data_IF_029622596898
#
_entry.id   IF_029622596898
#
_cell.length_a   1.000
_cell.length_b   1.000
_cell.length_c   1.000
_cell.angle_alpha   90.00
_cell.angle_beta   90.00
_cell.angle_gamma   90.00
#
_symmetry.space_group_name_H-M   'P 1'
#
loop_
_entity.id
_entity.type
_entity.pdbx_description
1 polymer ?
#
# COMPACT_ATOMS: atom_id res chain seq x y z
N UNK A 1 -14.96 12.30 44.14
CA UNK A 1 -14.08 12.39 43.08
C UNK A 1 -14.85 11.04 42.42
N UNK A 2 -14.91 11.93 41.29
CA UNK A 2 -15.63 10.53 40.24
C UNK A 2 -14.12 10.35 39.37
N UNK A 3 -14.05 8.99 39.17
CA UNK A 3 -12.71 8.69 38.28
C UNK A 3 -12.72 8.67 37.08
N UNK A 4 -12.19 9.75 36.37
CA UNK A 4 -12.25 10.10 34.98
C UNK A 4 -12.32 8.74 33.94
N UNK A 5 -13.16 8.85 33.04
CA UNK A 5 -13.41 7.50 31.99
C UNK A 5 -12.30 8.02 31.14
N UNK A 6 -11.26 6.47 31.33
CA UNK A 6 -10.40 6.49 30.27
C UNK A 6 -10.94 6.12 29.09
N UNK A 7 -11.11 6.41 27.91
CA UNK A 7 -11.77 6.34 26.82
C UNK A 7 -10.48 5.90 26.34
N UNK A 8 -10.11 4.23 26.50
CA UNK A 8 -9.62 3.58 25.25
C UNK A 8 -10.07 3.72 24.16
N UNK A 9 -9.25 4.42 23.01
CA UNK A 9 -9.29 4.46 21.56
C UNK A 9 -9.38 2.95 21.48
N UNK A 10 -10.57 2.18 20.80
CA UNK A 10 -10.25 1.11 19.96
C UNK A 10 -9.92 1.63 19.01
N UNK A 11 -8.99 0.56 18.86
CA UNK A 11 -7.86 0.30 18.09
C UNK A 11 -8.92 -0.02 16.69
N UNK A 12 -9.33 0.81 15.23
CA UNK A 12 -9.83 0.10 14.25
C UNK A 12 -9.67 -1.44 14.14
N UNK A 13 -10.34 -2.11 13.52
CA UNK A 13 -10.45 -3.32 13.42
C UNK A 13 -9.61 -3.30 11.84
N UNK A 14 -8.65 -4.02 12.08
CA UNK A 14 -7.63 -4.25 10.51
C UNK A 14 -8.12 -5.67 10.04
N UNK A 15 -8.45 -5.64 8.69
CA UNK A 15 -8.62 -6.25 7.87
C UNK A 15 -7.95 -6.92 6.40
N UNK A 16 -7.38 -7.91 6.56
CA UNK A 16 -6.85 -9.09 5.92
C UNK A 16 -7.07 -8.71 4.01
N UNK A 17 -6.04 -8.20 3.63
CA UNK A 17 -6.23 -8.16 1.77
C UNK A 17 -5.24 -9.22 1.08
N UNK A 18 -5.42 -9.63 0.24
CA UNK A 18 -4.60 -10.12 -0.93
C UNK A 18 -4.89 -9.39 -2.45
N UNK A 19 -3.25 -8.88 -2.84
CA UNK A 19 -3.15 -7.87 -3.26
C UNK A 19 -1.74 -8.54 -4.06
N UNK A 20 -2.62 -8.25 -5.95
CA UNK A 20 -1.18 -8.43 -6.97
C UNK A 20 -0.52 -7.28 -6.74
N UNK A 21 0.56 -7.14 -7.00
CA UNK A 21 1.21 -6.12 -6.88
C UNK A 21 1.86 -5.59 -8.88
N UNK A 22 1.01 -5.85 -9.37
CA UNK A 22 1.09 -6.01 -10.66
C UNK A 22 1.42 -4.19 -10.88
N UNK A 23 1.26 -3.63 -10.35
CA UNK A 23 1.15 -1.77 -10.53
C UNK A 23 2.65 -1.42 -10.73
N UNK A 24 3.44 -2.49 -10.61
CA UNK A 24 4.69 -2.18 -10.82
C UNK A 24 5.57 -2.71 -12.15
N UNK A 25 5.33 -1.55 -13.04
CA UNK A 25 5.72 -1.54 -14.43
C UNK A 25 7.13 -2.00 -14.71
N UNK A 26 8.07 -1.64 -13.54
CA UNK A 26 9.31 -1.92 -13.77
C UNK A 26 10.28 -3.15 -13.64
N UNK A 27 8.72 -3.72 -12.84
CA UNK A 27 9.45 -5.24 -12.34
C UNK A 27 8.45 -6.29 -13.04
N UNK A 28 9.14 -6.45 -14.07
CA UNK A 28 8.30 -7.51 -14.63
C UNK A 28 8.94 -8.55 -14.96
N UNK A 29 9.62 -8.92 -13.85
CA UNK A 29 10.15 -10.01 -13.05
C UNK A 29 9.40 -10.92 -12.08
N UNK A 30 8.49 -9.56 -11.40
CA UNK A 30 7.60 -10.31 -10.61
C UNK A 30 6.19 -10.75 -10.83
N UNK A 31 5.52 -10.43 -12.54
CA UNK A 31 4.77 -11.04 -13.16
C UNK A 31 4.82 -12.03 -14.11
N UNK A 32 4.77 -13.23 -13.41
CA UNK A 32 4.77 -14.50 -14.70
C UNK A 32 3.76 -14.63 -15.43
N UNK A 33 2.79 -14.20 -15.44
CA UNK A 33 1.36 -13.93 -16.03
C UNK A 33 0.76 -14.93 -15.52
N UNK A 34 0.83 -15.56 -14.40
CA UNK A 34 -0.20 -17.00 -13.39
C UNK A 34 -0.77 -15.82 -12.53
N UNK A 35 -1.82 -16.06 -12.01
CA UNK A 35 -2.32 -15.63 -11.03
C UNK A 35 -2.11 -16.58 -9.69
N UNK A 36 -1.69 -15.61 -8.55
CA UNK A 36 -1.48 -16.58 -7.11
C UNK A 36 -2.73 -17.72 -7.11
N UNK A 37 -2.32 -18.70 -6.77
CA UNK A 37 -3.97 -19.77 -6.09
C UNK A 37 -4.25 -19.37 -4.52
N UNK A 38 -4.64 -17.45 -4.60
CA UNK A 38 -5.21 -17.11 -3.31
C UNK A 38 -7.03 -17.18 -3.76
N UNK A 39 -7.55 -17.94 -3.79
CA UNK A 39 -8.57 -18.34 -3.56
C UNK A 39 -9.93 -17.34 -3.31
N UNK A 40 -9.49 -16.71 -2.09
CA UNK A 40 -9.86 -15.89 -1.44
C UNK A 40 -9.58 -14.46 -1.31
N UNK A 41 -10.67 -13.30 -1.44
CA UNK A 41 -10.20 -11.58 -0.82
C UNK A 41 -8.71 -11.58 -2.07
N UNK A 42 -8.78 -11.25 -3.37
CA UNK A 42 -7.92 -11.06 -4.17
C UNK A 42 -8.16 -9.53 -4.66
N UNK A 43 -7.32 -9.09 -4.72
CA UNK A 43 -7.41 -7.56 -6.13
C UNK A 43 -5.82 -7.65 -6.50
N UNK A 44 -6.32 -6.67 -7.61
CA UNK A 44 -5.34 -6.03 -8.56
C UNK A 44 -4.72 -4.80 -8.75
N UNK A 45 -3.55 -4.55 -8.31
CA UNK A 45 -2.86 -2.65 -7.97
C UNK A 45 -3.06 -2.17 -9.53
N UNK A 46 -3.12 -2.71 -11.03
CA UNK A 46 -3.07 -2.26 -12.02
C UNK A 46 -4.82 -1.65 -12.15
N UNK A 47 -5.75 -2.26 -11.58
CA UNK A 47 -6.72 -1.81 -11.34
C UNK A 47 -7.15 -0.58 -10.11
N UNK A 48 -6.29 0.04 -9.72
CA UNK A 48 -5.85 1.09 -8.57
C UNK A 48 -4.90 2.06 -9.02
N UNK A 49 -5.12 2.53 -10.18
CA UNK A 49 -4.63 3.74 -10.69
C UNK A 49 -3.63 4.72 -9.71
N UNK A 50 -4.46 5.16 -9.03
CA UNK A 50 -4.14 6.13 -7.75
C UNK A 50 -2.93 6.02 -7.19
N UNK A 51 -2.04 4.22 -6.85
CA UNK A 51 -1.11 3.91 -6.60
C UNK A 51 0.06 4.08 -7.12
N UNK A 52 0.09 3.96 -8.17
CA UNK A 52 0.80 4.18 -9.17
C UNK A 52 0.99 5.92 -9.92
N UNK A 53 0.12 6.51 -9.65
CA UNK A 53 0.14 8.47 -9.33
C UNK A 53 1.01 8.62 -8.84
N UNK A 54 0.54 8.13 -7.22
CA UNK A 54 0.84 8.86 -5.96
C UNK A 54 2.12 8.23 -5.26
N UNK A 55 3.30 6.97 -6.53
CA UNK A 55 4.36 6.71 -6.57
C UNK A 55 5.25 7.95 -7.24
N UNK A 56 4.70 7.98 -8.55
CA UNK A 56 5.22 9.00 -9.04
C UNK A 56 5.50 10.13 -8.28
N UNK A 57 4.41 11.26 -7.75
CA UNK A 57 4.36 12.32 -7.41
C UNK A 57 5.52 12.53 -6.12
N UNK A 58 5.82 11.34 -5.27
CA UNK A 58 6.35 10.83 -4.22
C UNK A 58 7.96 10.74 -4.64
N UNK A 59 8.31 9.82 -5.48
CA UNK A 59 9.46 10.05 -6.39
C UNK A 59 9.79 11.38 -7.21
N UNK A 60 8.88 11.88 -7.53
CA UNK A 60 9.34 12.98 -8.04
C UNK A 60 9.37 14.42 -7.35
N UNK A 61 8.76 14.65 -5.85
CA UNK A 61 8.97 15.63 -5.05
C UNK A 61 10.51 15.13 -3.97
N UNK A 62 11.18 13.47 -4.58
CA UNK A 62 12.17 13.73 -3.90
C UNK A 62 13.20 13.97 -4.82
N UNK A 63 12.75 14.42 -6.26
CA UNK A 63 14.19 14.35 -7.59
C UNK A 63 14.48 15.78 -7.36
N UNK A 64 15.89 15.94 -7.62
CA UNK A 64 16.98 16.87 -8.02
C UNK A 64 16.56 17.29 -9.21
N UNK A 65 16.08 18.31 -9.68
CA UNK A 65 16.01 18.92 -10.59
C UNK A 65 17.42 19.36 -11.72
N UNK A 66 18.12 19.39 -10.86
CA UNK A 66 19.64 19.39 -10.94
C UNK A 66 20.38 18.43 -11.66
N UNK A 67 19.85 17.50 -11.74
CA UNK A 67 20.67 16.03 -11.95
C UNK A 67 20.07 15.53 -13.36
N UNK A 68 20.68 14.82 -14.16
CA UNK A 68 20.05 13.78 -15.37
C UNK A 68 19.02 12.83 -14.76
N UNK A 69 18.17 12.65 -15.52
CA UNK A 69 17.03 12.22 -14.68
C UNK A 69 16.94 10.72 -15.52
N UNK A 70 16.80 9.86 -14.39
CA UNK A 70 16.95 8.54 -14.05
C UNK A 70 16.28 7.82 -14.75
N UNK A 71 16.63 6.72 -15.50
CA UNK A 71 16.20 5.75 -16.54
C UNK A 71 14.96 5.11 -15.83
N UNK A 72 14.59 4.95 -14.41
CA UNK A 72 13.43 4.68 -13.61
C UNK A 72 13.45 5.56 -12.44
N UNK A 73 12.26 5.94 -12.40
CA UNK A 73 11.98 7.31 -11.83
C UNK A 73 11.33 7.10 -10.24
N UNK A 74 10.47 6.08 -10.34
CA UNK A 74 10.11 5.01 -8.88
C UNK A 74 10.95 4.14 -8.35
N UNK A 75 10.81 3.68 -7.22
CA UNK A 75 11.62 2.58 -6.92
C UNK A 75 10.42 1.99 -6.25
N UNK A 76 10.62 0.81 -5.36
CA UNK A 76 9.91 -0.04 -4.41
C UNK A 76 9.32 0.94 -3.49
N UNK A 77 10.43 2.21 -2.42
CA UNK A 77 9.61 2.27 -1.17
C UNK A 77 8.90 3.20 -1.56
N UNK A 78 8.46 3.92 -2.56
CA UNK A 78 7.58 4.92 -3.63
C UNK A 78 6.75 4.33 -3.91
N UNK A 79 6.27 3.14 -3.81
CA UNK A 79 5.22 2.14 -4.18
C UNK A 79 4.42 1.79 -2.56
N UNK A 80 5.38 1.30 -1.66
CA UNK A 80 5.04 0.99 -0.88
C UNK A 80 4.33 2.34 -0.14
N UNK A 81 5.03 3.25 0.04
CA UNK A 81 4.34 4.88 0.82
C UNK A 81 3.38 4.87 0.10
N UNK A 82 3.24 4.89 -1.41
CA UNK A 82 1.77 5.33 -1.75
C UNK A 82 0.35 3.96 -1.46
N UNK A 83 0.90 2.62 -1.20
CA UNK A 83 0.03 1.64 -0.79
C UNK A 83 -0.23 1.99 0.65
N UNK A 84 0.40 2.71 1.15
CA UNK A 84 0.00 3.06 2.44
C UNK A 84 -0.91 4.47 3.03
N UNK A 85 -0.89 5.23 1.97
CA UNK A 85 -1.44 6.52 1.58
C UNK A 85 -2.96 6.38 1.10
N UNK A 86 -2.96 5.62 0.11
CA UNK A 86 -4.10 5.59 -1.07
C UNK A 86 -4.97 4.15 -0.34
N UNK A 87 -4.18 3.20 0.06
CA UNK A 87 -5.17 1.73 0.84
C UNK A 87 -5.18 2.19 2.41
N UNK A 88 -4.62 3.04 3.01
CA UNK A 88 -4.60 2.78 4.45
C UNK A 88 -4.17 2.04 5.17
N UNK A 89 -2.81 1.13 4.50
CA UNK A 89 -2.32 0.04 4.90
C UNK A 89 -1.60 0.30 5.98
N UNK A 90 -1.96 -0.48 7.28
CA UNK A 90 -1.45 -0.62 8.84
C UNK A 90 -0.27 -1.48 8.42
N UNK A 91 -0.78 -2.88 8.09
CA UNK A 91 0.41 -3.73 8.45
C UNK A 91 0.78 -4.32 7.04
N UNK A 92 1.98 -4.74 6.51
CA UNK A 92 2.46 -5.52 5.79
C UNK A 92 3.13 -6.71 6.16
N UNK A 93 2.53 -7.70 5.74
CA UNK A 93 2.99 -9.23 5.71
C UNK A 93 4.41 -9.72 5.13
N UNK A 94 5.27 -9.10 5.34
CA UNK A 94 6.79 -9.46 4.90
C UNK A 94 7.47 -10.24 5.25
N UNK A 95 9.04 -10.11 4.69
CA UNK A 95 10.06 -10.79 5.55
C UNK A 95 11.09 -9.65 6.17
N UNK A 96 11.68 -10.21 7.07
CA UNK A 96 12.31 -8.59 8.22
C UNK A 96 12.97 -8.06 7.59
N UNK A 97 14.24 -8.63 6.60
CA UNK A 97 14.80 -8.46 5.40
C UNK A 97 14.14 -7.07 5.10
N UNK A 98 13.00 -6.53 4.71
CA UNK A 98 12.48 -5.28 4.34
C UNK A 98 12.56 -4.47 5.35
N UNK A 99 12.73 -4.62 6.53
CA UNK A 99 12.31 -3.57 7.27
C UNK A 99 13.01 -1.87 6.93
N UNK A 100 14.19 -2.18 6.59
CA UNK A 100 14.74 -0.90 6.14
C UNK A 100 13.58 -0.08 5.19
N UNK A 101 13.80 -0.88 4.05
CA UNK A 101 12.58 -0.56 3.16
C UNK A 101 11.43 0.22 3.49
N UNK A 102 10.57 -0.58 4.49
CA UNK A 102 9.49 -0.46 4.90
C UNK A 102 9.48 1.49 5.96
N UNK A 103 10.22 1.34 6.61
CA UNK A 103 11.06 2.81 7.47
C UNK A 103 11.08 3.89 6.26
N UNK A 104 11.74 3.23 5.10
CA UNK A 104 11.79 4.19 4.37
C UNK A 104 10.55 4.81 3.47
N UNK A 105 9.82 3.88 2.90
CA UNK A 105 8.87 3.92 2.81
C UNK A 105 7.66 5.17 3.37
N UNK A 106 7.75 4.47 5.04
CA UNK A 106 7.09 5.56 5.85
C UNK A 106 7.33 7.12 6.06
N UNK A 107 9.03 7.05 5.89
CA UNK A 107 9.29 8.21 5.57
C UNK A 107 8.89 9.54 4.55
N UNK A 108 8.90 8.73 3.42
CA UNK A 108 8.48 8.89 2.15
C UNK A 108 6.92 9.29 2.29
N UNK A 109 5.92 8.65 2.90
CA UNK A 109 4.42 8.68 2.80
C UNK A 109 4.64 9.77 4.02
N UNK A 110 5.05 9.92 4.69
CA UNK A 110 5.17 11.14 5.86
C UNK A 110 5.40 12.75 5.49
N UNK A 111 6.62 12.69 4.57
CA UNK A 111 6.61 13.63 4.38
C UNK A 111 5.66 14.27 3.04
N UNK A 112 5.45 13.78 2.38
CA UNK A 112 4.09 13.64 1.55
C UNK A 112 2.69 13.87 2.05
N UNK A 113 2.47 13.33 2.84
CA UNK A 113 1.37 13.23 3.58
C UNK A 113 1.34 14.69 4.46
N UNK A 114 2.81 15.14 5.11
CA UNK A 114 2.31 16.43 5.56
C UNK A 114 3.06 17.74 4.78
N UNK A 115 3.28 17.58 3.47
CA UNK A 115 2.91 18.62 2.83
C UNK A 115 1.38 18.72 1.91
N UNK A 116 1.02 17.34 1.71
CA UNK A 116 -0.51 17.89 0.80
C UNK A 116 -1.60 17.52 2.02
N UNK A 117 -1.69 17.82 3.48
CA UNK A 117 -2.08 17.86 4.71
C UNK A 117 -3.58 16.77 4.69
N UNK A 118 -2.74 15.67 3.83
CA UNK A 118 -3.18 14.32 4.30
C UNK A 118 -3.11 13.80 5.78
N UNK A 119 -4.11 12.72 6.24
CA UNK A 119 -4.20 11.80 7.02
C UNK A 119 -2.38 11.07 7.37
N UNK A 120 -2.44 10.56 7.94
CA UNK A 120 -1.19 9.42 8.02
C UNK A 120 -0.85 8.52 9.37
N UNK A 121 -1.02 7.50 9.37
CA UNK A 121 0.04 6.59 10.19
C UNK A 121 0.76 5.76 9.68
N UNK A 122 2.26 5.37 10.35
CA UNK A 122 2.62 4.56 9.23
C UNK A 122 2.14 2.86 9.46
N UNK A 123 2.31 2.17 8.86
CA UNK A 123 2.61 0.72 8.55
C UNK A 123 3.63 0.54 8.82
N UNK A 124 3.33 -0.98 9.64
CA UNK A 124 4.33 -1.86 9.96
C UNK A 124 4.61 -3.30 9.54
N UNK A 125 5.62 -4.27 10.02
CA UNK A 125 5.50 -5.40 9.34
C UNK A 125 5.13 -6.62 9.78
N UNK A 126 4.60 -7.45 9.82
CA UNK A 126 3.87 -8.32 10.11
C UNK A 126 4.61 -9.46 9.53
N UNK A 127 5.43 -10.85 10.36
CA UNK A 127 6.11 -11.36 10.10
C UNK A 127 4.91 -12.67 8.86
N UNK A 128 5.28 -12.80 8.04
CA UNK A 128 4.61 -13.46 6.68
C UNK A 128 4.84 -14.98 6.85
N UNK A 129 4.52 -16.12 7.57
CA UNK A 129 4.71 -17.55 7.92
C UNK A 129 4.50 -18.27 6.59
N UNK A 130 3.88 -17.66 5.21
CA UNK A 130 3.82 -18.42 4.29
C UNK A 130 5.25 -18.86 3.50
N UNK A 131 5.19 -20.16 3.76
CA UNK A 131 6.35 -20.39 2.49
C UNK A 131 5.70 -20.75 0.94
N UNK A 132 6.50 -20.46 0.18
CA UNK A 132 6.65 -19.95 -1.32
C UNK A 132 5.15 -19.31 -1.47
N UNK A 133 4.98 -18.35 -1.12
CA UNK A 133 4.38 -17.04 -1.38
C UNK A 133 5.22 -16.62 -2.91
N UNK A 134 3.75 -16.26 -4.14
CA UNK A 134 4.43 -15.74 -5.29
C UNK A 134 5.07 -14.30 -4.86
N UNK A 135 6.03 -14.05 -5.61
CA UNK A 135 6.82 -12.72 -5.40
C UNK A 135 5.90 -11.42 -5.40
N UNK A 136 5.25 -11.57 -6.67
CA UNK A 136 4.16 -10.31 -6.68
C UNK A 136 2.79 -10.38 -6.07
N UNK A 137 2.78 -11.49 -4.82
CA UNK A 137 1.81 -11.29 -3.98
C UNK A 137 1.89 -10.54 -2.74
N UNK A 138 1.55 -9.24 -2.82
CA UNK A 138 1.43 -8.97 -0.94
C UNK A 138 0.37 -8.95 -0.26
N UNK A 139 0.06 -9.61 1.00
CA UNK A 139 -0.67 -9.33 2.09
C UNK A 139 -0.36 -8.30 3.11
N UNK A 140 -1.59 -8.05 2.89
CA UNK A 140 -1.82 -6.22 3.50
C UNK A 140 -2.86 -6.10 4.43
N UNK A 141 -2.92 -5.61 5.27
CA UNK A 141 -3.65 -5.23 6.61
C UNK A 141 -4.43 -3.54 6.52
N UNK A 142 -5.48 -3.49 5.95
CA UNK A 142 -6.25 -1.96 5.91
C UNK A 142 -7.28 -2.38 7.40
N UNK A 143 -8.38 -0.61 7.73
CA UNK A 143 -9.07 -0.20 7.94
C UNK A 143 -10.85 -0.42 7.14
N UNK A 144 -9.87 -0.99 5.83
CA UNK A 144 -11.16 -1.24 5.05
C UNK A 144 -11.11 -2.66 4.80
N UNK A 145 -13.08 -2.85 5.43
CA UNK A 145 -12.76 -4.48 5.08
C UNK A 145 -13.13 -4.97 3.50
N UNK A 146 -12.41 -5.60 3.59
CA UNK A 146 -12.76 -6.02 2.05
C UNK A 146 -13.44 -7.30 1.74
N UNK A 147 -14.53 -8.07 0.99
CA UNK A 147 -15.85 -8.53 0.76
C UNK A 147 -15.09 -9.65 -0.69
N UNK A 148 -15.14 -10.69 -0.16
CA UNK A 148 -14.90 -11.80 -1.59
C UNK A 148 -16.33 -11.78 -2.27
N UNK A 149 -16.32 -10.98 -3.26
CA UNK A 149 -17.41 -10.72 -4.29
C UNK A 149 -17.00 -11.97 -5.66
N UNK A 150 -16.44 -13.05 -5.45
CA UNK A 150 -16.49 -13.75 -6.45
C UNK A 150 -15.34 -14.07 -7.45
N UNK A 151 -14.74 -13.03 -7.96
CA UNK A 151 -13.75 -12.87 -8.70
C UNK A 151 -12.88 -11.39 -8.52
N UNK A 152 -11.76 -11.31 -9.21
CA UNK A 152 -10.39 -10.16 -8.54
C UNK A 152 -11.12 -8.32 -9.06
N UNK A 153 -11.58 -9.19 -10.49
CA UNK A 153 -12.26 -7.45 -10.86
C UNK A 153 -13.40 -7.27 -9.81
N UNK A 154 -14.28 -7.88 -9.22
CA UNK A 154 -15.23 -7.12 -8.91
C UNK A 154 -14.68 -7.09 -7.31
N UNK A 155 -13.98 -7.90 -6.70
CA UNK A 155 -13.22 -7.56 -5.45
C UNK A 155 -12.86 -6.00 -5.77
N UNK A 156 -11.68 -5.98 -6.43
CA UNK A 156 -10.73 -4.76 -6.42
C UNK A 156 -11.99 -3.67 -7.12
N UNK A 157 -12.97 -3.79 -7.33
CA UNK A 157 -13.92 -2.09 -8.01
C UNK A 157 -14.72 -2.47 -6.50
N UNK A 158 -15.29 -2.95 -5.58
CA UNK A 158 -15.49 -3.22 -4.65
C UNK A 158 -14.87 -2.40 -3.41
N UNK A 159 -13.33 -2.84 -3.48
CA UNK A 159 -12.51 -2.32 -2.66
C UNK A 159 -12.01 -0.94 -2.75
N UNK A 160 -11.94 -0.39 -4.25
CA UNK A 160 -11.45 0.81 -4.53
C UNK A 160 -12.87 1.72 -4.31
N UNK A 161 -13.93 1.45 -4.11
CA UNK A 161 -15.64 2.36 -4.04
C UNK A 161 -15.33 2.48 -2.58
N UNK A 162 -14.67 1.92 -1.25
CA UNK A 162 -14.43 2.09 -0.18
C UNK A 162 -13.56 3.24 0.30
N UNK A 163 -12.85 3.43 -0.86
CA UNK A 163 -11.20 3.90 -0.46
C UNK A 163 -11.43 5.94 -0.58
N UNK A 164 -10.55 6.08 0.60
CA UNK A 164 -11.01 7.73 0.05
C UNK A 164 -10.30 8.70 -1.04
N UNK A 165 -11.33 9.59 -1.54
CA UNK A 165 -10.41 10.11 -2.63
C UNK A 165 -9.26 11.18 -1.97
N UNK A 166 -7.77 10.42 -2.50
CA UNK A 166 -7.40 11.71 -2.03
C UNK A 166 -7.19 13.06 -2.18
N UNK A 167 -7.52 14.49 -1.75
CA UNK A 167 -7.59 15.41 -2.34
C UNK A 167 -6.45 15.88 -2.60
N UNK A 168 -5.49 15.52 -3.69
CA UNK A 168 -4.86 16.21 -4.20
C UNK A 168 -4.73 17.80 -5.21
N UNK A 169 -4.58 19.25 -4.30
CA UNK A 169 -4.40 19.65 -5.14
C UNK A 169 -3.00 19.82 -5.84
N UNK A 170 -3.28 19.43 -7.24
CA UNK A 170 -1.96 19.32 -8.45
C UNK A 170 -2.44 21.09 -8.55
#
# INVERSE_FOLDING_TARGET
MKPAANTLIQAAALHRCHMIADGNAHRTDLCDGTLPDASENLISEAMLPNIRTIATLIATERHQFEQASPAVFTEEADFFAARILVLGVRRFHLDITLTTMLKTANQRAQAFAFKHKLPFTPADIQMSLYPNRPANLLIIETEYEMECKGNLITNTLAFAAKLPHLPLLL
#
